data_IF_942729796183
#
_entry.id   IF_942729796183
#
_cell.length_a   1.000
_cell.length_b   1.000
_cell.length_c   1.000
_cell.angle_alpha   90.00
_cell.angle_beta   90.00
_cell.angle_gamma   90.00
#
_symmetry.space_group_name_H-M   'P 1'
#
loop_
_entity.id
_entity.type
_entity.pdbx_description
1 polymer ?
#
# COMPACT_ATOMS: atom_id res chain seq x y z
N UNK A 1 -30.87 14.77 19.45
CA UNK A 1 -31.05 13.70 18.27
C UNK A 1 -30.42 13.59 17.77
N UNK A 2 -29.86 12.42 17.34
CA UNK A 2 -28.69 12.05 16.46
C UNK A 2 -29.45 11.35 15.11
N UNK A 3 -29.33 11.68 13.70
CA UNK A 3 -30.11 11.45 13.01
C UNK A 3 -29.81 10.70 12.24
N UNK A 4 -29.80 9.36 11.36
CA UNK A 4 -29.41 8.52 10.47
C UNK A 4 -29.20 7.66 10.84
N UNK A 5 -28.82 6.81 11.97
CA UNK A 5 -28.59 5.81 12.26
C UNK A 5 -29.38 4.40 11.26
N UNK A 6 -29.32 3.78 10.73
CA UNK A 6 -30.38 2.66 10.31
C UNK A 6 -30.62 2.10 10.90
N UNK A 7 -32.13 2.32 11.13
CA UNK A 7 -32.65 0.92 11.92
C UNK A 7 -32.76 -0.36 11.86
N UNK A 8 -32.33 -0.54 12.62
CA UNK A 8 -31.91 -2.18 12.73
C UNK A 8 -32.69 -2.81 12.76
N UNK A 9 -34.54 -2.40 13.44
CA UNK A 9 -35.41 -2.85 13.85
C UNK A 9 -36.23 -3.25 12.51
N UNK A 10 -36.07 -2.98 11.27
CA UNK A 10 -36.59 -3.13 9.76
C UNK A 10 -35.57 -4.30 9.23
N UNK A 11 -34.83 -4.64 10.03
CA UNK A 11 -34.26 -6.37 9.66
C UNK A 11 -35.11 -7.50 9.54
N UNK A 12 -35.23 -8.15 8.42
CA UNK A 12 -35.49 -9.72 8.80
C UNK A 12 -35.47 -10.66 9.87
N UNK A 13 -36.07 -11.26 10.54
CA UNK A 13 -36.18 -11.89 11.87
C UNK A 13 -34.70 -12.70 11.84
N UNK A 14 -34.51 -13.50 10.57
CA UNK A 14 -33.77 -14.66 10.15
C UNK A 14 -32.05 -13.86 10.13
N UNK A 15 -32.34 -12.94 9.46
CA UNK A 15 -30.73 -12.32 9.81
C UNK A 15 -30.06 -11.43 11.21
N UNK A 16 -31.51 -11.03 12.16
CA UNK A 16 -30.95 -10.45 13.05
C UNK A 16 -31.26 -12.11 13.95
N UNK A 17 -31.63 -12.93 13.85
CA UNK A 17 -31.25 -14.12 14.51
C UNK A 17 -29.72 -15.17 14.02
N UNK A 18 -29.69 -14.78 12.90
CA UNK A 18 -27.97 -14.73 12.58
C UNK A 18 -26.71 -14.09 13.49
N UNK A 19 -27.05 -12.74 13.47
CA UNK A 19 -26.19 -11.83 14.15
C UNK A 19 -26.59 -12.35 15.37
N UNK A 20 -27.17 -12.78 16.36
CA UNK A 20 -27.24 -13.81 17.74
C UNK A 20 -26.26 -14.22 17.73
N UNK A 21 -26.24 -15.40 16.81
CA UNK A 21 -25.28 -16.43 16.74
C UNK A 21 -23.39 -15.89 17.57
N UNK A 22 -23.17 -15.16 16.88
CA UNK A 22 -22.17 -14.65 17.22
C UNK A 22 -21.90 -13.95 18.08
N UNK A 23 -22.78 -13.43 18.82
CA UNK A 23 -22.33 -12.37 20.28
C UNK A 23 -22.42 -13.19 21.27
N UNK A 24 -21.41 -13.19 22.00
CA UNK A 24 -20.80 -14.16 22.77
C UNK A 24 -21.52 -13.83 23.88
N UNK A 25 -22.52 -12.42 24.30
CA UNK A 25 -23.32 -12.63 25.24
C UNK A 25 -24.21 -11.84 25.11
N UNK A 26 -25.35 -12.55 24.61
CA UNK A 26 -26.77 -11.73 24.15
C UNK A 26 -27.53 -10.83 25.31
N UNK A 27 -26.89 -10.61 26.58
CA UNK A 27 -27.50 -9.58 27.28
C UNK A 27 -27.31 -8.56 27.12
N UNK A 28 -26.45 -8.02 26.05
CA UNK A 28 -25.94 -6.86 25.77
C UNK A 28 -27.08 -6.12 24.88
N UNK A 29 -27.63 -7.08 23.75
CA UNK A 29 -28.66 -6.44 23.23
C UNK A 29 -29.75 -6.51 23.52
N UNK A 30 -30.29 -6.97 25.02
CA UNK A 30 -31.43 -6.83 26.07
C UNK A 30 -31.70 -5.33 26.04
N UNK A 31 -30.63 -4.22 25.73
CA UNK A 31 -30.91 -3.40 26.54
C UNK A 31 -31.38 -2.48 25.20
N UNK A 32 -31.07 -2.88 23.85
CA UNK A 32 -31.39 -2.12 22.42
C UNK A 32 -32.12 -1.49 22.56
N UNK A 33 -33.35 -2.56 22.05
CA UNK A 33 -34.30 -1.99 22.10
C UNK A 33 -35.61 -3.33 21.67
N UNK A 34 -37.00 -3.06 22.25
CA UNK A 34 -38.28 -4.08 22.23
C UNK A 34 -37.93 -4.90 21.32
N UNK A 35 -37.49 -5.05 20.03
CA UNK A 35 -37.66 -6.27 18.84
C UNK A 35 -36.21 -6.77 19.15
N UNK A 36 -34.76 -6.10 19.39
CA UNK A 36 -33.99 -6.97 20.09
C UNK A 36 -34.14 -7.62 21.37
N UNK A 37 -34.74 -7.30 22.25
CA UNK A 37 -35.28 -8.13 23.41
C UNK A 37 -36.20 -9.12 23.19
N UNK A 38 -36.71 -9.06 22.12
CA UNK A 38 -37.93 -10.10 21.86
C UNK A 38 -36.83 -11.40 21.36
N UNK A 39 -36.42 -10.93 20.53
CA UNK A 39 -35.09 -11.82 19.52
C UNK A 39 -34.08 -12.71 20.43
N UNK A 40 -33.73 -11.82 21.47
CA UNK A 40 -32.56 -12.31 22.36
C UNK A 40 -33.19 -13.13 23.22
N UNK A 41 -34.61 -13.07 23.45
CA UNK A 41 -35.38 -14.22 24.52
C UNK A 41 -35.75 -15.31 23.68
N UNK A 42 -36.39 -15.44 22.60
CA UNK A 42 -36.26 -16.42 21.49
C UNK A 42 -34.94 -17.22 21.46
N UNK A 43 -34.22 -16.67 21.12
CA UNK A 43 -32.73 -17.57 20.71
C UNK A 43 -32.11 -17.72 22.65
N UNK A 44 -32.31 -17.16 23.45
CA UNK A 44 -32.12 -17.98 24.87
C UNK A 44 -32.78 -18.83 25.22
N UNK A 45 -34.18 -19.35 24.92
CA UNK A 45 -35.25 -19.72 24.89
C UNK A 45 -34.45 -21.45 23.95
N UNK A 46 -33.92 -20.76 22.88
CA UNK A 46 -33.29 -22.04 22.28
C UNK A 46 -32.25 -22.23 22.40
N UNK A 47 -31.58 -21.99 23.04
CA UNK A 47 -29.24 -21.83 23.83
C UNK A 47 -30.18 -22.70 24.88
N UNK A 48 -30.95 -22.73 26.16
CA UNK A 48 -31.60 -23.25 26.92
C UNK A 48 -31.67 -24.98 27.18
N UNK A 49 -31.86 -25.27 25.43
CA UNK A 49 -31.11 -26.78 25.69
C UNK A 49 -29.38 -26.81 24.96
N UNK A 50 -28.74 -27.28 25.96
CA UNK A 50 -27.17 -27.04 26.37
C UNK A 50 -26.39 -26.71 24.91
N UNK A 51 -26.39 -25.66 24.58
CA UNK A 51 -25.27 -25.22 23.82
C UNK A 51 -24.28 -25.63 24.53
N UNK A 52 -23.21 -26.82 23.73
CA UNK A 52 -22.17 -27.26 24.22
C UNK A 52 -21.31 -26.33 23.60
N UNK A 53 -20.21 -25.21 24.75
CA UNK A 53 -19.20 -24.66 24.39
C UNK A 53 -18.15 -24.91 23.60
N UNK A 54 -17.92 -26.57 23.97
CA UNK A 54 -16.66 -27.16 22.94
C UNK A 54 -17.82 -27.53 21.54
N UNK A 55 -18.86 -27.53 21.68
CA UNK A 55 -19.63 -27.39 20.10
C UNK A 55 -19.24 -25.91 19.16
N UNK A 56 -19.46 -25.54 20.01
CA UNK A 56 -18.87 -23.77 19.65
C UNK A 56 -17.67 -23.93 19.40
N UNK A 57 -16.83 -24.32 19.82
CA UNK A 57 -15.58 -23.87 19.47
C UNK A 57 -15.46 -25.19 17.85
N UNK A 58 -15.32 -26.44 18.60
CA UNK A 58 -15.81 -27.22 17.56
C UNK A 58 -16.61 -26.56 15.74
N UNK A 59 -17.55 -26.17 16.17
CA UNK A 59 -18.10 -25.42 14.86
C UNK A 59 -17.20 -24.09 14.14
N UNK A 60 -16.61 -23.44 15.29
CA UNK A 60 -15.44 -22.21 14.76
C UNK A 60 -14.08 -22.69 14.32
N UNK A 61 -13.52 -23.91 14.70
CA UNK A 61 -12.85 -24.42 14.27
C UNK A 61 -12.99 -25.19 13.31
N UNK A 62 -13.82 -25.48 12.83
CA UNK A 62 -14.27 -26.57 11.71
C UNK A 62 -15.17 -25.52 10.58
N UNK A 63 -15.56 -24.00 11.04
CA UNK A 63 -16.13 -23.42 9.55
C UNK A 63 -15.17 -22.44 9.98
N UNK A 64 -14.00 -22.52 8.82
CA UNK A 64 -12.49 -22.06 8.66
C UNK A 64 -13.69 -20.51 7.91
N UNK A 65 -14.97 -20.71 8.04
CA UNK A 65 -15.48 -18.67 7.38
C UNK A 65 -15.85 -18.27 8.63
N UNK A 66 -14.96 -17.12 8.29
CA UNK A 66 -14.58 -16.12 9.65
C UNK A 66 -16.03 -15.13 9.62
N UNK A 67 -15.75 -14.71 11.22
CA UNK A 67 -17.11 -14.19 11.95
C UNK A 67 -17.24 -12.64 10.63
N UNK A 68 -18.27 -12.44 9.80
CA UNK A 68 -18.48 -10.93 9.23
C UNK A 68 -18.94 -11.02 7.52
N UNK A 69 -17.74 -12.42 7.33
CA UNK A 69 -17.96 -13.19 5.85
C UNK A 69 -19.15 -12.69 4.90
N UNK A 70 -20.18 -12.92 5.13
CA UNK A 70 -21.80 -12.99 5.06
C UNK A 70 -22.51 -12.14 5.09
N UNK A 71 -21.44 -10.81 6.14
CA UNK A 71 -22.83 -9.93 6.82
C UNK A 71 -23.32 -9.15 6.04
N UNK A 72 -24.54 -8.75 5.86
CA UNK A 72 -24.87 -7.85 4.87
C UNK A 72 -24.14 -6.34 5.24
N UNK A 73 -23.89 -5.40 4.69
CA UNK A 73 -22.98 -4.08 4.75
C UNK A 73 -23.86 -3.38 6.04
N UNK A 74 -25.24 -2.99 6.12
CA UNK A 74 -25.96 -2.14 7.22
C UNK A 74 -25.70 -2.86 8.09
N UNK A 75 -25.64 -4.01 8.48
CA UNK A 75 -25.32 -4.75 9.63
C UNK A 75 -23.73 -4.79 10.33
N UNK A 76 -23.09 -5.11 8.75
CA UNK A 76 -21.47 -4.43 9.55
C UNK A 76 -21.02 -3.40 9.84
N UNK A 77 -21.78 -1.90 9.54
CA UNK A 77 -21.08 -0.56 9.99
C UNK A 77 -22.38 -0.67 10.73
N UNK A 78 -23.57 -1.16 11.34
CA UNK A 78 -23.79 -0.22 12.58
C UNK A 78 -23.46 -1.14 13.64
N UNK A 79 -22.75 -2.82 13.40
CA UNK A 79 -21.78 -3.72 14.59
C UNK A 79 -20.59 -2.79 14.91
N UNK A 80 -20.15 -2.45 13.62
CA UNK A 80 -18.73 -1.24 13.76
C UNK A 80 -19.09 0.11 14.40
N UNK A 81 -20.00 0.87 14.30
CA UNK A 81 -20.52 1.98 14.75
C UNK A 81 -20.82 1.93 16.63
N UNK A 82 -21.59 0.58 16.70
CA UNK A 82 -21.79 0.40 17.85
C UNK A 82 -20.25 -0.05 18.66
N UNK A 83 -19.58 -0.82 18.28
CA UNK A 83 -18.12 -1.04 18.73
C UNK A 83 -17.54 0.42 19.21
N UNK A 84 -17.77 0.89 18.17
CA UNK A 84 -16.45 2.44 18.32
C UNK A 84 -17.15 2.96 19.00
N UNK A 85 -18.75 3.16 19.52
CA UNK A 85 -19.20 4.35 20.55
C UNK A 85 -18.85 3.18 22.03
N UNK A 86 -18.89 2.50 21.84
CA UNK A 86 -18.35 1.47 23.21
C UNK A 86 -17.26 1.66 23.49
N UNK A 87 -16.22 1.58 22.93
CA UNK A 87 -14.68 2.04 23.17
C UNK A 87 -14.27 3.38 22.69
N UNK A 88 -15.20 4.07 23.10
CA UNK A 88 -14.93 5.44 22.95
C UNK A 88 -14.17 5.76 24.40
N UNK A 89 -13.27 6.33 24.62
CA UNK A 89 -11.98 6.66 25.79
C UNK A 89 -12.63 7.38 26.25
N UNK A 90 -13.24 8.33 25.94
CA UNK A 90 -13.99 9.53 26.69
C UNK A 90 -15.44 9.16 27.68
N UNK A 91 -15.91 8.01 27.18
CA UNK A 91 -17.28 7.65 28.56
C UNK A 91 -16.09 7.16 29.42
N UNK A 92 -15.12 6.30 29.41
CA UNK A 92 -14.12 5.65 30.08
C UNK A 92 -12.99 6.24 30.78
N UNK A 93 -12.99 6.68 32.23
CA UNK A 93 -12.05 8.35 32.73
C UNK A 93 -11.66 8.05 33.46
N UNK A 94 -10.99 6.63 33.51
CA UNK A 94 -9.75 6.08 34.77
C UNK A 94 -9.17 5.49 34.17
N UNK A 95 -9.36 4.83 32.78
CA UNK A 95 -8.36 4.05 31.98
C UNK A 95 -8.66 4.28 30.39
N UNK A 96 -7.99 5.80 30.12
CA UNK A 96 -7.98 6.33 28.67
C UNK A 96 -6.81 5.44 28.34
N UNK A 97 -5.96 4.92 28.73
CA UNK A 97 -4.45 4.12 27.54
C UNK A 97 -5.02 3.10 27.26
N UNK A 98 -5.63 2.45 28.15
CA UNK A 98 -6.13 0.63 27.98
C UNK A 98 -7.49 0.79 27.10
N UNK A 99 -8.38 1.54 26.82
CA UNK A 99 -8.94 1.92 26.14
C UNK A 99 -8.91 2.16 24.81
N UNK A 100 -7.79 2.98 24.50
CA UNK A 100 -7.14 3.17 23.29
C UNK A 100 -6.31 1.95 22.35
N UNK A 101 -5.94 1.35 23.23
CA UNK A 101 -4.72 0.03 23.24
C UNK A 101 -5.94 -0.60 23.10
N UNK A 102 -7.14 -1.44 23.69
CA UNK A 102 -8.23 -1.86 22.82
C UNK A 102 -9.16 -1.48 21.44
N UNK A 103 -9.42 -0.48 21.36
CA UNK A 103 -10.33 0.37 20.37
C UNK A 103 -9.00 -0.07 18.75
N UNK A 104 -7.51 0.67 18.98
CA UNK A 104 -7.17 -0.15 18.10
C UNK A 104 -6.31 -1.40 17.53
N UNK A 105 -6.52 -2.28 18.71
CA UNK A 105 -6.47 -3.65 18.61
C UNK A 105 -7.33 -4.45 17.70
N UNK A 106 -8.49 -3.43 18.55
CA UNK A 106 -10.07 -4.16 17.57
C UNK A 106 -10.33 -3.55 16.04
N UNK A 107 -10.14 -2.32 15.56
CA UNK A 107 -9.80 -1.90 14.68
C UNK A 107 -8.71 -2.61 13.32
N UNK A 108 -7.35 -2.77 14.06
CA UNK A 108 -6.17 -3.50 13.44
C UNK A 108 -7.01 -4.24 12.73
N UNK A 109 -7.34 -5.60 13.76
CA UNK A 109 -8.38 -7.05 13.52
C UNK A 109 -9.43 -6.72 12.55
N UNK A 110 -9.90 -5.94 12.01
CA UNK A 110 -11.07 -5.21 11.38
C UNK A 110 -10.52 -5.43 9.82
N UNK A 111 -9.19 -4.34 9.97
CA UNK A 111 -8.70 -4.08 8.63
C UNK A 111 -8.26 -5.23 7.96
N UNK A 112 -7.59 -6.08 8.67
CA UNK A 112 -6.46 -7.35 8.57
C UNK A 112 -7.73 -8.32 7.86
N UNK A 113 -9.33 -8.34 8.15
CA UNK A 113 -10.43 -9.30 7.49
C UNK A 113 -10.74 -8.31 6.44
N UNK A 114 -10.83 -7.20 6.33
CA UNK A 114 -11.05 -6.39 5.11
C UNK A 114 -10.72 -6.35 4.12
N UNK A 115 -8.80 -6.48 4.17
CA UNK A 115 -7.75 -6.15 3.42
C UNK A 115 -7.17 -7.41 3.12
N UNK A 116 -7.99 -8.83 3.43
CA UNK A 116 -7.75 -10.31 3.00
C UNK A 116 -7.84 -10.64 1.34
N UNK A 117 -7.15 -11.29 0.76
CA UNK A 117 -7.41 -11.81 -0.75
C UNK A 117 -8.78 -12.84 -1.00
N UNK A 118 -8.64 -13.42 0.00
CA UNK A 118 -9.80 -14.68 0.47
C UNK A 118 -11.40 -14.09 0.93
N UNK A 119 -11.53 -12.97 1.26
CA UNK A 119 -12.45 -12.17 2.04
C UNK A 119 -13.17 -12.05 1.63
N UNK A 120 -15.01 -12.29 2.26
CA UNK A 120 -15.84 -11.53 1.68
C UNK A 120 -16.11 -9.85 1.65
N UNK A 121 -15.71 -9.79 2.62
CA UNK A 121 -15.58 -8.28 3.25
C UNK A 121 -15.08 -7.07 2.41
N UNK A 122 -14.53 -7.42 0.97
CA UNK A 122 -13.55 -6.85 0.39
C UNK A 122 -14.51 -5.79 -0.33
N UNK A 123 -15.01 -4.79 -0.06
CA UNK A 123 -16.22 -3.77 -0.22
C UNK A 123 -15.32 -2.17 0.03
N UNK A 124 -15.57 -1.68 -0.79
CA UNK A 124 -14.81 -0.14 -0.94
C UNK A 124 -15.46 0.57 0.13
N UNK A 125 -16.89 0.28 0.80
CA UNK A 125 -17.69 0.90 1.38
C UNK A 125 -16.94 0.42 2.61
N UNK A 126 -16.94 -0.61 2.87
CA UNK A 126 -16.12 -0.69 3.96
C UNK A 126 -14.87 -0.57 3.75
N UNK A 127 -13.99 -0.30 3.42
CA UNK A 127 -12.62 0.43 3.16
C UNK A 127 -13.00 2.33 3.93
N UNK A 128 -13.79 2.36 3.32
CA UNK A 128 -14.41 4.14 3.33
C UNK A 128 -14.74 4.84 4.33
N UNK A 129 -15.86 3.84 5.29
CA UNK A 129 -16.21 3.91 6.22
C UNK A 129 -14.82 3.64 7.61
N UNK A 130 -13.96 2.45 7.26
CA UNK A 130 -12.72 2.25 8.39
C UNK A 130 -12.05 3.45 8.15
N UNK A 131 -11.77 3.81 7.08
CA UNK A 131 -10.82 5.13 6.69
C UNK A 131 -11.64 6.34 7.24
N UNK A 132 -12.59 6.45 7.33
CA UNK A 132 -13.47 8.24 7.90
C UNK A 132 -13.06 7.47 9.52
N UNK A 133 -13.68 6.97 10.19
CA UNK A 133 -13.81 6.26 11.33
C UNK A 133 -12.53 6.38 11.93
N UNK A 134 -10.94 6.21 11.56
CA UNK A 134 -9.54 6.51 11.66
C UNK A 134 -9.19 8.00 11.57
N UNK A 135 -9.96 8.42 10.79
CA UNK A 135 -9.75 10.22 10.34
C UNK A 135 -8.44 10.11 9.80
N UNK A 136 -7.40 11.39 10.28
CA UNK A 136 -5.88 11.99 9.92
C UNK A 136 -5.36 10.68 9.83
N UNK A 137 -5.17 9.62 10.93
CA UNK A 137 -4.09 8.96 11.21
C UNK A 137 -4.77 7.33 10.27
N UNK A 138 -5.24 7.46 9.36
CA UNK A 138 -5.34 6.43 8.61
C UNK A 138 -4.48 5.72 7.77
N UNK A 139 -3.69 6.49 6.86
CA UNK A 139 -2.55 6.15 6.39
C UNK A 139 -1.71 5.14 7.52
N UNK A 140 -1.11 5.84 8.30
CA UNK A 140 -0.29 5.60 9.59
C UNK A 140 -0.94 4.16 9.78
N UNK A 141 -2.13 3.92 9.98
CA UNK A 141 -2.74 2.62 10.86
C UNK A 141 -3.28 1.49 9.72
N UNK A 142 -3.52 1.84 8.24
CA UNK A 142 -3.21 0.97 7.88
C UNK A 142 -2.03 0.28 7.26
N UNK A 143 -0.60 1.13 7.27
CA UNK A 143 0.32 1.27 6.74
C UNK A 143 0.71 0.02 8.10
N UNK A 144 0.69 0.57 9.17
CA UNK A 144 0.91 -0.94 10.62
C UNK A 144 0.61 -2.08 10.28
N UNK A 145 -1.16 -2.34 9.54
CA UNK A 145 -2.07 -3.29 9.73
C UNK A 145 -0.96 -4.05 8.46
N UNK A 146 -0.78 -3.59 7.21
CA UNK A 146 0.03 -4.19 5.96
C UNK A 146 1.42 -4.54 6.95
N UNK A 147 2.25 -4.11 7.30
CA UNK A 147 3.60 -4.93 7.67
C UNK A 147 3.19 -5.95 8.86
N UNK A 148 2.26 -5.46 9.80
CA UNK A 148 2.07 -6.96 10.76
C UNK A 148 1.41 -7.90 9.92
N UNK A 149 0.74 -7.57 8.76
CA UNK A 149 0.07 -9.14 8.47
C UNK A 149 1.21 -9.04 7.55
N UNK A 150 2.63 -8.64 6.96
CA UNK A 150 3.41 -8.99 6.07
C UNK A 150 4.72 -10.26 6.84
N UNK A 151 5.00 -9.56 7.93
CA UNK A 151 5.38 -10.27 9.01
C UNK A 151 4.75 -11.56 9.49
N UNK A 152 3.75 -11.49 9.83
CA UNK A 152 3.18 -12.63 10.69
C UNK A 152 3.25 -13.87 9.10
N UNK A 153 2.60 -13.88 7.86
CA UNK A 153 2.64 -14.19 6.97
C UNK A 153 3.73 -15.02 6.27
N UNK A 154 5.33 -14.35 6.87
CA UNK A 154 6.77 -14.78 6.24
C UNK A 154 7.19 -15.19 7.60
N UNK A 155 6.83 -15.00 8.90
CA UNK A 155 7.62 -15.96 9.93
C UNK A 155 6.24 -17.89 9.48
N UNK A 156 4.74 -17.80 9.11
CA UNK A 156 4.52 -19.04 8.95
C UNK A 156 5.08 -19.67 7.56
N UNK A 157 5.95 -18.95 6.64
CA UNK A 157 6.75 -19.74 5.83
C UNK A 157 7.97 -19.95 5.74
N UNK A 158 8.27 -20.26 7.44
CA UNK A 158 9.42 -20.06 7.94
C UNK A 158 9.36 -21.54 8.47
N UNK A 159 8.78 -21.32 9.40
CA UNK A 159 8.04 -22.56 10.36
C UNK A 159 7.80 -23.57 9.76
N UNK A 160 6.58 -23.93 8.63
CA UNK A 160 6.41 -24.79 7.91
C UNK A 160 7.18 -25.63 7.10
N UNK A 161 8.49 -24.89 7.06
CA UNK A 161 10.25 -25.79 7.04
C UNK A 161 10.74 -26.09 7.98
N UNK A 162 10.99 -26.23 8.46
CA UNK A 162 11.37 -26.81 10.07
C UNK A 162 11.11 -27.95 9.97
N UNK A 163 10.72 -28.95 9.44
CA UNK A 163 10.94 -30.24 9.58
C UNK A 163 11.43 -30.98 8.57
N UNK A 164 12.89 -30.94 9.15
CA UNK A 164 13.71 -32.42 8.79
C UNK A 164 15.05 -31.44 9.06
N UNK A 165 15.61 -32.68 9.87
CA UNK A 165 16.78 -31.69 10.49
C UNK A 165 17.98 -32.53 9.58
N UNK A 166 18.82 -30.86 9.83
CA UNK A 166 20.15 -31.37 10.02
C UNK A 166 20.59 -30.02 10.39
N UNK A 167 21.66 -29.79 11.46
CA UNK A 167 22.27 -28.43 11.98
C UNK A 167 23.25 -27.67 11.25
N UNK A 168 23.45 -26.72 11.16
CA UNK A 168 24.41 -25.92 10.88
C UNK A 168 23.70 -24.31 10.70
N UNK A 169 24.57 -23.09 11.34
CA UNK A 169 23.77 -22.07 11.31
C UNK A 169 24.52 -21.17 9.93
N UNK A 170 23.80 -20.07 9.64
CA UNK A 170 23.37 -19.11 8.65
C UNK A 170 23.36 -19.50 6.95
N UNK A 171 22.77 -19.42 5.61
CA UNK A 171 22.65 -19.13 4.72
C UNK A 171 22.75 -17.65 4.11
N UNK A 172 24.00 -17.38 3.24
CA UNK A 172 24.39 -16.28 3.01
C UNK A 172 23.82 -16.49 1.52
N UNK A 173 22.58 -15.36 0.79
CA UNK A 173 21.87 -15.35 0.07
C UNK A 173 22.76 -16.44 -1.31
N UNK A 174 22.64 -17.39 -1.49
CA UNK A 174 22.92 -18.57 -2.30
C UNK A 174 21.52 -18.62 -3.89
N UNK A 175 22.29 -18.73 -4.92
CA UNK A 175 21.16 -18.40 -6.27
C UNK A 175 20.55 -19.78 -6.46
N UNK A 176 19.72 -20.21 -5.65
CA UNK A 176 18.90 -21.95 -6.13
C UNK A 176 17.67 -21.42 -5.28
N UNK A 177 16.73 -20.39 -5.57
CA UNK A 177 15.57 -20.68 -4.47
C UNK A 177 14.88 -20.75 -6.28
N UNK A 178 14.38 -22.10 -6.68
CA UNK A 178 13.45 -21.99 -7.61
C UNK A 178 12.15 -21.12 -7.28
N UNK A 179 11.86 -20.22 -7.72
CA UNK A 179 11.66 -18.55 -7.02
C UNK A 179 9.60 -19.16 -6.43
N UNK A 180 9.73 -18.91 -5.60
CA UNK A 180 8.00 -19.08 -5.42
C UNK A 180 7.35 -17.97 -5.83
N UNK A 181 6.02 -18.85 -6.29
CA UNK A 181 5.07 -17.86 -6.82
C UNK A 181 4.76 -16.68 -5.47
N UNK A 182 4.71 -15.41 -6.12
CA UNK A 182 4.51 -14.58 -4.35
C UNK A 182 2.99 -14.16 -4.93
N UNK A 183 1.86 -14.39 -4.65
CA UNK A 183 0.57 -13.92 -4.90
C UNK A 183 0.49 -12.39 -4.08
N UNK A 184 -0.31 -11.57 -4.27
CA UNK A 184 -0.81 -10.33 -3.84
C UNK A 184 -1.14 -10.42 -2.58
N UNK A 185 -0.29 -9.91 -1.39
CA UNK A 185 -0.74 -10.03 -0.03
C UNK A 185 -2.23 -9.24 0.23
N UNK A 186 -2.63 -8.62 -0.01
CA UNK A 186 -4.01 -7.91 -0.09
C UNK A 186 -4.92 -8.31 -1.20
N UNK A 187 -6.15 -7.89 -0.99
CA UNK A 187 -7.40 -8.01 -2.10
C UNK A 187 -7.22 -6.92 -2.97
N UNK A 188 -7.66 -6.93 -4.84
CA UNK A 188 -7.53 -6.07 -5.55
C UNK A 188 -8.01 -4.90 -4.94
N UNK A 189 -9.95 -4.72 -4.45
CA UNK A 189 -10.28 -3.90 -3.82
C UNK A 189 -9.26 -2.81 -3.00
N UNK A 190 -8.63 -3.41 -2.42
CA UNK A 190 -7.29 -2.64 -1.42
C UNK A 190 -6.39 -1.71 -1.86
N UNK A 191 -5.74 -2.35 -3.09
CA UNK A 191 -4.83 -1.51 -4.17
C UNK A 191 -5.20 -0.38 -4.35
N UNK A 192 -6.33 -0.84 -5.25
CA UNK A 192 -7.60 0.27 -6.00
C UNK A 192 -7.67 1.59 -4.45
N UNK A 193 -8.29 1.19 -3.44
CA UNK A 193 -9.09 2.21 -2.71
C UNK A 193 -7.50 3.27 -1.93
N UNK A 194 -6.13 2.57 -2.17
CA UNK A 194 -5.02 3.08 -1.58
C UNK A 194 -4.54 4.27 -2.79
N UNK A 195 -5.16 4.00 -4.03
CA UNK A 195 -4.91 5.19 -5.11
C UNK A 195 -5.94 5.88 -4.75
N UNK A 196 -7.02 5.79 -4.59
CA UNK A 196 -8.06 6.82 -4.31
C UNK A 196 -7.85 7.66 -3.39
N UNK A 197 -7.38 7.16 -1.91
CA UNK A 197 -7.37 7.57 -0.61
C UNK A 197 -6.23 8.46 -0.50
N UNK A 198 -5.22 8.29 -1.24
CA UNK A 198 -3.68 8.82 -0.99
C UNK A 198 -3.34 9.46 -1.83
N UNK A 199 -2.52 10.03 -1.61
CA UNK A 199 -1.63 10.57 -2.64
C UNK A 199 0.06 10.06 -3.05
N UNK A 200 0.41 9.99 -4.12
CA UNK A 200 1.22 9.04 -4.78
C UNK A 200 2.66 9.23 -3.21
N UNK A 201 2.75 10.41 -3.29
CA UNK A 201 4.45 10.29 -2.41
C UNK A 201 3.82 9.80 -0.54
N UNK A 202 3.18 8.93 -1.10
CA UNK A 202 2.16 8.69 0.67
C UNK A 202 2.96 7.42 0.78
N UNK A 203 3.63 7.06 1.66
CA UNK A 203 4.50 5.42 1.70
C UNK A 203 3.23 4.29 1.70
N UNK A 204 2.12 4.42 2.20
CA UNK A 204 1.32 3.33 1.94
C UNK A 204 0.93 2.80 0.48
N UNK A 205 1.25 4.07 -0.38
CA UNK A 205 0.94 3.80 -1.98
C UNK A 205 2.46 3.26 -2.78
N UNK A 206 3.34 3.50 -1.81
CA UNK A 206 4.85 3.06 -2.35
C UNK A 206 4.73 1.84 -1.60
N UNK A 207 4.27 1.22 -0.55
CA UNK A 207 4.21 0.01 -0.23
C UNK A 207 3.14 -1.05 -1.10
N UNK A 208 2.22 -0.34 -1.19
CA UNK A 208 1.57 -1.02 -1.78
C UNK A 208 1.73 -1.77 -3.66
N UNK A 209 2.92 -0.36 -4.19
CA UNK A 209 3.35 -0.68 -5.16
C UNK A 209 4.40 -1.81 -5.17
N UNK A 210 5.52 -1.68 -4.11
CA UNK A 210 6.25 -2.77 -4.04
C UNK A 210 5.64 -3.84 -4.26
N UNK A 211 4.53 -4.67 -3.23
CA UNK A 211 3.94 -5.46 -3.11
C UNK A 211 3.57 -5.92 -4.66
N UNK A 212 2.64 -5.29 -5.11
CA UNK A 212 2.46 -5.18 -6.72
C UNK A 212 3.56 -5.92 -7.54
N UNK A 213 4.38 -4.80 -7.36
CA UNK A 213 5.85 -5.50 -8.87
C UNK A 213 6.57 -6.49 -8.18
N UNK A 214 6.64 -7.15 -6.78
CA UNK A 214 7.40 -8.35 -6.60
C UNK A 214 6.18 -9.21 -6.91
N UNK A 215 5.02 -8.98 -7.00
CA UNK A 215 3.76 -10.44 -7.36
C UNK A 215 4.45 -10.33 -8.50
N UNK A 216 4.62 -9.13 -10.00
CA UNK A 216 4.33 -9.63 -11.20
C UNK A 216 5.71 -10.30 -11.84
N UNK A 217 6.49 -9.65 -10.65
CA UNK A 217 8.30 -10.35 -10.69
C UNK A 217 8.05 -11.60 -10.62
N UNK A 218 7.50 -12.01 -10.10
CA UNK A 218 6.99 -13.54 -9.72
C UNK A 218 6.57 -14.55 -10.45
N UNK A 219 5.65 -13.46 -11.30
CA UNK A 219 5.06 -14.20 -12.59
C UNK A 219 5.86 -14.56 -13.71
N UNK A 220 6.85 -13.19 -14.27
CA UNK A 220 7.78 -13.44 -14.97
C UNK A 220 8.82 -14.41 -14.57
N UNK A 221 9.38 -14.80 -13.44
CA UNK A 221 10.20 -15.25 -13.39
C UNK A 221 10.08 -17.21 -13.60
N UNK A 222 8.35 -17.36 -13.42
CA UNK A 222 7.93 -18.66 -13.44
C UNK A 222 6.82 -18.54 -14.06
N UNK A 223 6.59 -18.58 -15.28
CA UNK A 223 6.08 -18.45 -16.37
C UNK A 223 5.19 -19.80 -16.36
N UNK A 224 5.14 -20.97 -16.01
CA UNK A 224 4.18 -21.97 -15.63
C UNK A 224 3.50 -21.77 -14.92
N UNK A 225 3.36 -20.87 -13.67
CA UNK A 225 2.58 -20.47 -13.23
C UNK A 225 1.68 -19.33 -13.65
N UNK A 226 1.53 -19.03 -14.80
CA UNK A 226 0.37 -18.35 -15.38
C UNK A 226 -0.41 -18.77 -15.24
N UNK A 227 -0.20 -20.21 -16.22
CA UNK A 227 -1.37 -20.56 -16.31
C UNK A 227 -2.21 -21.83 -15.48
N UNK A 228 -1.56 -22.26 -14.45
CA UNK A 228 -2.49 -22.23 -13.39
C UNK A 228 -3.21 -21.30 -12.20
N UNK A 229 -2.76 -19.71 -12.45
CA UNK A 229 -3.57 -19.04 -11.97
C UNK A 229 -3.94 -17.64 -12.79
N UNK A 230 -4.41 -18.15 -14.01
CA UNK A 230 -4.59 -17.36 -15.04
C UNK A 230 -5.86 -16.14 -14.62
N UNK A 231 -6.67 -16.16 -13.82
CA UNK A 231 -7.36 -14.96 -13.28
C UNK A 231 -6.71 -14.15 -11.96
N UNK A 232 -5.58 -14.61 -11.58
CA UNK A 232 -5.05 -14.10 -10.21
C UNK A 232 -4.23 -13.37 -11.09
N UNK A 233 -3.04 -13.94 -12.23
CA UNK A 233 -2.20 -12.98 -12.91
C UNK A 233 -3.44 -11.87 -13.77
N UNK A 234 -4.05 -12.02 -14.18
CA UNK A 234 -4.63 -11.02 -14.77
C UNK A 234 -5.05 -9.66 -14.07
N UNK A 235 -5.43 -10.20 -12.97
CA UNK A 235 -5.71 -9.46 -11.55
C UNK A 235 -4.53 -8.38 -11.54
N UNK A 236 -3.43 -9.27 -11.02
CA UNK A 236 -2.47 -8.49 -10.72
C UNK A 236 -1.55 -7.75 -11.61
N UNK A 237 -1.84 -8.01 -12.81
CA UNK A 237 -1.05 -7.43 -14.23
C UNK A 237 -1.87 -6.21 -14.42
N UNK A 238 -3.18 -6.07 -13.78
CA UNK A 238 -4.24 -4.75 -14.64
C UNK A 238 -3.97 -4.17 -13.79
N UNK A 239 -3.77 -4.73 -12.16
CA UNK A 239 -3.49 -3.69 -10.74
C UNK A 239 -2.10 -3.24 -11.37
N UNK A 240 -0.57 -3.58 -11.46
CA UNK A 240 0.13 -2.97 -12.05
C UNK A 240 0.02 -1.98 -13.07
N UNK A 241 -0.60 -2.23 -14.43
CA UNK A 241 -0.79 -1.39 -14.83
C UNK A 241 -1.64 0.05 -14.50
N UNK A 242 -2.40 -0.45 -13.73
CA UNK A 242 -3.37 1.13 -13.01
C UNK A 242 -2.33 1.95 -11.99
N UNK A 243 -1.21 0.99 -11.57
CA UNK A 243 -0.49 2.06 -10.85
C UNK A 243 0.22 3.14 -12.17
N UNK A 244 0.89 2.12 -12.95
CA UNK A 244 1.73 2.72 -13.70
C UNK A 244 0.96 4.03 -14.30
N UNK A 245 -0.31 3.50 -14.85
CA UNK A 245 -1.05 4.54 -15.61
C UNK A 245 -1.33 5.75 -14.97
N UNK A 246 -1.47 5.32 -13.13
CA UNK A 246 -1.77 6.61 -12.99
C UNK A 246 -0.79 7.56 -12.43
N UNK A 247 0.11 6.89 -11.90
CA UNK A 247 1.31 7.37 -11.20
C UNK A 247 2.60 6.43 -11.27
N UNK A 248 4.02 7.01 -11.49
CA UNK A 248 5.18 6.32 -11.08
C UNK A 248 5.93 5.82 -10.42
N UNK A 249 5.92 5.07 -9.24
CA UNK A 249 6.10 4.54 -8.04
C UNK A 249 7.41 4.05 -7.96
N UNK A 250 8.02 3.83 -8.98
CA UNK A 250 9.30 2.88 -9.04
C UNK A 250 10.22 3.48 -8.09
N UNK A 251 11.16 3.02 -7.25
CA UNK A 251 12.03 3.62 -6.35
C UNK A 251 13.31 3.15 -6.60
N UNK A 252 14.44 4.01 -6.68
CA UNK A 252 15.89 3.16 -6.54
C UNK A 252 16.09 1.90 -6.93
N UNK A 253 15.83 1.45 -5.26
CA UNK A 253 15.68 0.32 -4.43
C UNK A 253 14.81 -0.61 -5.60
N UNK A 254 14.29 -0.49 -6.17
CA UNK A 254 13.68 -1.27 -7.11
C UNK A 254 14.20 -2.34 -8.30
N UNK A 255 15.55 -1.18 -8.80
CA UNK A 255 16.44 -1.92 -9.54
C UNK A 255 17.00 -3.29 -9.14
N UNK A 256 17.31 -3.35 -8.21
CA UNK A 256 18.14 -4.72 -7.27
C UNK A 256 16.97 -5.99 -7.87
N UNK A 257 15.46 -5.98 -7.86
CA UNK A 257 14.62 -6.48 -7.91
C UNK A 257 14.45 -7.02 -9.39
N UNK A 258 14.92 -5.80 -10.49
CA UNK A 258 13.99 -5.49 -11.44
C UNK A 258 15.22 -6.59 -12.22
N UNK A 259 16.58 -6.46 -11.67
CA UNK A 259 17.61 -7.29 -12.55
C UNK A 259 17.59 -8.32 -13.39
N UNK A 260 16.82 -9.36 -12.78
CA UNK A 260 16.81 -10.90 -13.34
C UNK A 260 15.14 -10.72 -14.13
N UNK A 261 14.56 -9.60 -14.30
CA UNK A 261 12.88 -9.52 -14.98
C UNK A 261 13.42 -9.10 -16.75
N UNK A 262 13.03 -10.03 -17.40
CA UNK A 262 12.77 -10.13 -18.79
C UNK A 262 11.32 -9.76 -19.38
N UNK A 263 10.50 -9.48 -18.84
CA UNK A 263 9.06 -8.95 -19.22
C UNK A 263 9.03 -7.36 -19.51
N UNK A 264 8.99 -7.27 -20.87
CA UNK A 264 8.77 -5.65 -21.06
C UNK A 264 7.49 -4.96 -20.37
N UNK A 265 6.33 -5.45 -20.47
CA UNK A 265 5.31 -4.94 -19.79
C UNK A 265 5.67 -4.29 -18.30
N UNK A 266 7.20 -4.64 -17.51
CA UNK A 266 7.54 -5.03 -16.50
C UNK A 266 8.31 -3.34 -16.67
N UNK A 267 9.60 -3.75 -17.37
CA UNK A 267 11.20 -2.75 -17.66
C UNK A 267 10.39 -1.19 -18.48
N UNK A 268 9.72 -1.61 -19.20
CA UNK A 268 9.33 -0.22 -20.59
C UNK A 268 8.47 0.88 -19.89
N UNK A 269 7.76 0.47 -18.77
CA UNK A 269 7.40 1.54 -18.05
C UNK A 269 8.04 2.54 -16.97
N UNK A 270 9.36 1.89 -16.88
CA UNK A 270 10.28 2.42 -16.01
C UNK A 270 11.37 2.73 -16.98
N UNK A 271 12.31 2.07 -17.75
CA UNK A 271 13.40 2.30 -18.55
C UNK A 271 12.72 3.28 -19.73
N UNK A 272 11.70 2.95 -20.68
CA UNK A 272 11.61 3.86 -21.56
C UNK A 272 10.13 5.32 -21.48
N UNK A 273 9.99 5.34 -19.93
CA UNK A 273 9.06 6.14 -20.16
C UNK A 273 9.24 7.24 -18.70
N UNK A 274 9.25 6.48 -17.92
CA UNK A 274 9.23 7.28 -16.50
C UNK A 274 10.71 7.87 -16.28
N UNK A 275 12.00 6.97 -16.96
CA UNK A 275 13.16 7.37 -16.21
C UNK A 275 13.31 8.62 -17.32
N UNK A 276 13.13 7.96 -18.83
CA UNK A 276 12.97 9.42 -19.65
C UNK A 276 12.76 10.77 -19.12
N UNK A 277 11.28 10.69 -18.97
CA UNK A 277 10.26 12.02 -18.63
C UNK A 277 11.05 12.59 -17.64
N UNK A 278 11.69 12.05 -16.29
CA UNK A 278 12.03 12.29 -15.32
C UNK A 278 13.21 13.22 -15.75
N UNK A 279 13.92 12.99 -16.32
CA UNK A 279 15.34 13.54 -16.78
C UNK A 279 15.20 14.63 -18.09
N UNK A 280 13.92 15.04 -18.46
CA UNK A 280 13.09 15.67 -19.80
C UNK A 280 13.74 14.62 -21.43
N UNK A 281 14.10 13.79 -21.15
CA UNK A 281 13.88 13.21 -22.14
C UNK A 281 12.75 12.47 -22.94
N UNK A 282 12.98 12.91 -24.62
CA UNK A 282 11.73 12.24 -24.76
C UNK A 282 11.46 10.77 -24.60
N UNK A 283 9.79 10.29 -23.82
CA UNK A 283 9.55 8.97 -23.97
C UNK A 283 9.66 7.92 -25.55
N UNK A 284 10.17 6.74 -25.19
CA UNK A 284 10.02 6.08 -26.36
C UNK A 284 8.37 4.69 -26.24
N UNK A 285 8.20 4.82 -24.59
CA UNK A 285 6.86 3.68 -24.59
C UNK A 285 5.41 5.12 -24.67
N UNK A 286 4.69 4.01 -25.29
CA UNK A 286 3.49 5.10 -25.12
C UNK A 286 2.62 4.65 -23.89
N UNK A 287 2.19 5.62 -22.86
CA UNK A 287 1.23 5.82 -22.10
C UNK A 287 0.07 6.12 -22.47
N UNK A 288 -1.15 5.68 -22.29
CA UNK A 288 -1.19 4.79 -20.82
C UNK A 288 -1.51 3.34 -21.34
N UNK A 289 -0.93 2.30 -20.23
CA UNK A 289 -1.10 0.74 -20.56
C UNK A 289 -2.73 0.65 -20.78
N UNK A 290 -2.66 -0.42 -21.40
CA UNK A 290 -3.37 -1.02 -21.71
C UNK A 290 -4.09 -2.51 -21.35
N UNK A 291 -5.52 -1.68 -20.07
CA UNK A 291 -6.24 -2.54 -19.12
C UNK A 291 -7.07 -3.85 -19.98
N UNK A 292 -6.67 -5.16 -20.09
CA UNK A 292 -7.47 -6.37 -20.72
C UNK A 292 -8.59 -6.52 -20.49
N UNK A 293 -9.02 -6.08 -19.33
CA UNK A 293 -10.18 -6.27 -18.49
C UNK A 293 -11.19 -5.53 -17.82
N UNK A 294 -12.47 -5.68 -18.09
CA UNK A 294 -13.52 -4.86 -17.97
C UNK A 294 -14.04 -4.78 -16.43
N UNK A 295 -14.01 -5.84 -15.83
CA UNK A 295 -13.96 -5.25 -14.47
C UNK A 295 -13.77 -3.75 -14.02
N UNK A 296 -15.48 -3.41 -13.72
CA UNK A 296 -16.19 -2.32 -13.78
C UNK A 296 -15.60 -1.74 -12.41
N UNK A 297 -14.14 -1.93 -11.98
CA UNK A 297 -13.91 -0.72 -10.42
C UNK A 297 -12.47 -0.40 -10.77
N UNK A 298 -12.06 -0.19 -12.25
CA UNK A 298 -10.97 0.70 -12.52
C UNK A 298 -11.86 2.62 -11.91
N UNK A 299 -11.12 2.90 -10.76
CA UNK A 299 -11.76 4.17 -10.50
C UNK A 299 -10.85 5.31 -11.41
N UNK A 300 -11.42 5.99 -12.36
CA UNK A 300 -11.08 7.19 -12.91
C UNK A 300 -10.73 8.08 -11.80
N UNK A 301 -9.16 8.59 -11.80
CA UNK A 301 -9.47 9.72 -10.71
C UNK A 301 -10.03 10.84 -10.94
N UNK A 302 -11.20 11.35 -9.76
CA UNK A 302 -11.93 12.22 -10.17
C UNK A 302 -11.17 13.44 -10.37
N UNK A 303 -9.79 13.66 -9.99
CA UNK A 303 -9.25 14.65 -9.63
C UNK A 303 -8.09 14.71 -10.54
N UNK A 304 -7.71 16.00 -11.19
CA UNK A 304 -6.62 16.20 -12.12
C UNK A 304 -5.37 16.24 -11.53
N UNK A 305 -4.57 15.29 -11.35
CA UNK A 305 -3.54 15.31 -10.30
C UNK A 305 -2.18 15.84 -11.13
N UNK A 306 -1.68 16.99 -10.23
CA UNK A 306 -0.72 17.65 -10.82
C UNK A 306 0.77 16.47 -10.81
N UNK A 307 1.43 16.83 -12.26
CA UNK A 307 2.73 16.00 -12.31
C UNK A 307 3.21 16.24 -11.41
N UNK A 308 3.97 15.06 -10.79
CA UNK A 308 5.07 14.98 -10.04
C UNK A 308 6.08 15.58 -10.43
N UNK A 309 6.84 16.68 -9.63
CA UNK A 309 7.76 17.47 -9.85
C UNK A 309 9.10 16.54 -8.54
N UNK A 310 9.32 15.72 -9.44
CA UNK A 310 10.56 15.24 -8.52
C UNK A 310 11.98 16.07 -8.54
N UNK A 311 12.92 16.38 -7.28
CA UNK A 311 13.91 17.24 -6.63
C UNK A 311 14.72 16.72 -7.09
N UNK A 312 15.79 17.29 -7.61
CA UNK A 312 17.06 17.44 -8.09
C UNK A 312 17.97 16.05 -7.47
N UNK A 313 17.72 16.27 -6.26
CA UNK A 313 18.66 14.92 -5.26
C UNK A 313 18.43 13.51 -5.90
N UNK A 314 16.96 13.20 -6.04
CA UNK A 314 16.60 12.39 -6.46
C UNK A 314 16.78 12.01 -7.77
N UNK A 315 16.80 13.07 -8.77
CA UNK A 315 17.44 12.56 -10.24
C UNK A 315 18.57 11.95 -9.79
N UNK A 316 19.43 12.50 -9.27
CA UNK A 316 21.29 12.01 -9.04
C UNK A 316 21.20 11.04 -8.79
N UNK A 317 20.05 10.57 -7.40
CA UNK A 317 20.12 8.88 -7.18
C UNK A 317 19.85 7.94 -7.95
N UNK A 318 18.79 8.25 -8.59
CA UNK A 318 18.52 7.49 -9.94
C UNK A 318 19.92 7.44 -10.92
N UNK A 319 20.55 8.34 -11.48
CA UNK A 319 21.54 8.41 -12.66
C UNK A 319 22.54 7.44 -11.80
N UNK A 320 23.06 8.05 -10.36
CA UNK A 320 24.40 6.79 -9.81
C UNK A 320 23.64 5.80 -9.61
N UNK A 321 22.78 5.08 -9.17
CA UNK A 321 22.29 3.56 -9.34
C UNK A 321 22.28 3.13 -10.78
N UNK A 322 21.97 3.97 -11.87
CA UNK A 322 21.65 3.76 -13.31
C UNK A 322 23.53 3.32 -13.64
N UNK A 323 24.64 4.52 -13.60
CA UNK A 323 25.68 4.29 -13.56
C UNK A 323 26.71 3.43 -12.98
N UNK A 324 26.22 2.82 -11.67
CA UNK A 324 26.80 1.93 -11.04
C UNK A 324 26.46 0.83 -11.85
N UNK A 325 25.70 0.29 -12.10
CA UNK A 325 24.87 -1.21 -12.82
C UNK A 325 25.65 -1.11 -14.30
N UNK A 326 25.64 -0.46 -14.70
CA UNK A 326 26.51 0.20 -16.19
C UNK A 326 27.78 -0.44 -15.93
N UNK A 327 28.53 0.39 -14.92
CA UNK A 327 29.85 0.24 -15.11
C UNK A 327 29.95 -1.05 -14.57
N UNK A 328 29.28 -2.00 -13.84
CA UNK A 328 29.22 -3.61 -13.43
C UNK A 328 28.84 -4.23 -14.51
N UNK A 329 28.20 -3.85 -15.43
CA UNK A 329 27.86 -4.50 -16.92
C UNK A 329 29.45 -4.38 -17.72
N UNK A 330 29.90 -3.37 -17.53
CA UNK A 330 31.15 -3.24 -18.57
C UNK A 330 32.50 -3.91 -17.78
N UNK A 331 32.75 -3.84 -16.43
CA UNK A 331 34.09 -4.51 -15.80
C UNK A 331 33.40 -5.54 -15.76
N UNK A 332 32.14 -6.49 -15.71
CA UNK A 332 32.27 -7.99 -15.41
C UNK A 332 31.58 -8.72 -16.38
N UNK A 333 31.13 -8.31 -17.21
CA UNK A 333 30.63 -8.17 -18.59
C UNK A 333 29.16 -9.58 -18.43
N UNK A 334 29.79 -10.99 -18.82
CA UNK A 334 28.42 -11.57 -18.47
C UNK A 334 28.76 -12.34 -17.17
N UNK A 335 29.90 -12.19 -16.35
CA UNK A 335 29.34 -13.00 -15.37
C UNK A 335 28.38 -11.75 -13.91
N UNK A 336 28.03 -10.88 -14.33
CA UNK A 336 27.06 -10.16 -13.45
C UNK A 336 25.74 -10.94 -13.89
N UNK A 337 25.09 -12.02 -12.73
CA UNK A 337 23.45 -12.36 -13.13
C UNK A 337 22.81 -11.29 -13.19
N UNK A 338 21.88 -11.11 -14.28
CA UNK A 338 21.23 -10.25 -14.76
C UNK A 338 20.63 -11.09 -16.27
N UNK A 339 19.20 -9.67 -16.27
CA UNK A 339 18.37 -10.76 -17.92
C UNK A 339 18.82 -9.79 -18.54
N UNK A 340 19.07 -10.74 -20.01
CA UNK A 340 19.62 -9.72 -21.52
C UNK A 340 18.47 -8.50 -21.48
N UNK A 341 17.30 -8.79 -20.80
CA UNK A 341 16.37 -7.75 -21.79
C UNK A 341 16.68 -6.42 -20.21
N UNK A 342 16.91 -6.71 -19.44
CA UNK A 342 17.63 -5.70 -18.14
C UNK A 342 18.61 -4.93 -18.47
N UNK A 343 19.46 -5.58 -18.97
CA UNK A 343 20.84 -4.80 -19.52
C UNK A 343 20.83 -4.15 -20.32
N UNK A 344 20.00 -4.71 -21.59
CA UNK A 344 19.61 -3.37 -22.78
C UNK A 344 19.18 -2.57 -22.22
N UNK A 345 18.25 -2.31 -21.13
CA UNK A 345 17.61 -1.23 -20.79
C UNK A 345 18.12 -0.32 -20.44
N UNK A 346 19.46 -0.91 -19.13
CA UNK A 346 20.16 -0.26 -18.45
C UNK A 346 21.26 0.42 -19.72
N UNK A 347 21.69 0.22 -20.42
CA UNK A 347 22.95 0.57 -21.35
C UNK A 347 22.32 1.21 -22.10
N UNK A 348 20.63 1.20 -22.49
CA UNK A 348 20.17 2.67 -23.83
C UNK A 348 19.65 3.61 -22.76
N UNK A 349 19.33 3.54 -21.79
CA UNK A 349 18.98 4.56 -20.54
C UNK A 349 20.21 5.40 -20.44
N UNK A 350 21.39 4.86 -19.75
CA UNK A 350 22.68 5.15 -19.33
C UNK A 350 23.32 6.32 -20.50
N UNK A 351 23.27 5.81 -21.79
CA UNK A 351 23.52 6.80 -22.97
C UNK A 351 22.86 7.44 -23.07
N UNK A 352 21.41 7.72 -22.98
CA UNK A 352 20.73 8.79 -23.36
C UNK A 352 20.93 9.88 -21.83
N UNK A 353 21.79 9.37 -20.66
CA UNK A 353 21.28 10.15 -19.75
C UNK A 353 22.38 11.23 -19.65
N UNK A 354 23.82 10.52 -20.45
CA UNK A 354 24.95 10.61 -20.08
C UNK A 354 25.06 12.60 -20.36
N UNK A 355 24.34 12.97 -21.52
CA UNK A 355 24.15 14.48 -21.63
C UNK A 355 23.41 15.29 -20.83
N UNK A 356 22.89 14.79 -20.23
CA UNK A 356 22.07 15.17 -19.28
C UNK A 356 22.54 15.34 -17.46
N UNK A 357 23.11 14.56 -17.44
CA UNK A 357 23.98 14.17 -16.03
C UNK A 357 25.12 15.15 -15.49
N UNK A 358 25.85 15.51 -16.55
CA UNK A 358 26.67 16.51 -16.07
C UNK A 358 26.07 17.98 -16.40
N UNK A 359 25.15 18.09 -16.69
CA UNK A 359 24.52 19.01 -16.21
C UNK A 359 23.51 19.60 -14.33
N UNK A 360 23.57 18.15 -14.60
CA UNK A 360 22.98 17.76 -13.08
C UNK A 360 24.11 18.05 -11.71
N UNK A 361 25.20 17.49 -12.24
CA UNK A 361 26.50 17.82 -11.16
C UNK A 361 26.74 18.71 -11.42
N UNK A 362 26.78 19.67 -12.40
CA UNK A 362 27.62 21.19 -12.23
C UNK A 362 26.27 21.61 -11.39
N UNK A 363 25.32 22.03 -11.27
CA UNK A 363 24.11 22.28 -11.21
C UNK A 363 23.72 22.51 -9.51
N UNK A 364 24.39 21.05 -9.05
CA UNK A 364 24.15 20.74 -7.75
C UNK A 364 25.88 21.07 -6.90
N UNK A 365 26.58 21.03 -7.34
CA UNK A 365 28.06 21.73 -6.83
C UNK A 365 28.14 22.92 -6.47
N UNK A 366 27.31 23.78 -7.60
CA UNK A 366 26.82 25.28 -7.43
C UNK A 366 26.12 25.79 -6.24
N UNK A 367 24.97 24.70 -5.80
CA UNK A 367 24.42 25.07 -4.78
C UNK A 367 24.96 24.87 -3.87
N UNK A 368 26.06 24.09 -3.54
CA UNK A 368 26.95 23.57 -2.32
C UNK A 368 28.09 24.45 -2.23
N UNK A 369 28.64 25.63 -3.29
CA UNK A 369 29.42 26.65 -2.67
C UNK A 369 28.53 27.47 -2.00
N UNK A 370 29.55 27.61 -0.70
CA UNK A 370 29.08 28.62 -0.05
C UNK A 370 28.63 29.84 0.01
N UNK A 371 27.76 30.29 0.16
CA UNK A 371 27.17 31.88 -0.56
C UNK A 371 28.09 32.96 -0.10
N UNK A 372 29.38 32.80 -0.54
CA UNK A 372 30.08 34.15 -0.05
C UNK A 372 29.03 35.64 -0.23
N UNK A 373 29.00 35.71 1.11
CA UNK A 373 28.01 37.56 1.26
C UNK A 373 29.50 38.22 0.96
N UNK A 374 29.10 38.80 0.05
CA UNK A 374 29.99 39.77 -0.56
C UNK A 374 28.78 40.74 -0.31
N UNK A 375 28.99 41.55 0.87
CA UNK A 375 28.52 42.98 1.62
C UNK A 375 29.44 43.69 0.25
N UNK A 376 27.93 44.33 -0.39
CA UNK A 376 28.47 45.64 -1.84
C UNK A 376 28.93 46.58 -0.60
N UNK A 377 30.02 47.03 -0.50
CA UNK A 377 30.59 48.29 0.07
C UNK A 377 30.01 49.47 -0.62
N UNK A 378 29.20 49.71 -0.78
CA UNK A 378 28.97 51.39 -1.01
C UNK A 378 29.92 52.16 -0.93
N UNK A 379 30.87 52.18 -1.99
CA UNK A 379 32.34 53.63 -2.10
C UNK A 379 31.15 55.03 -2.43
N UNK A 380 31.12 55.41 -1.25
CA UNK A 380 30.50 57.20 -1.15
C UNK A 380 31.84 57.64 -1.78
N UNK A 381 31.92 57.96 -3.05
CA UNK A 381 32.78 59.22 -3.75
C UNK A 381 32.37 60.38 -3.84
N UNK A 382 32.77 61.42 -2.58
CA UNK A 382 33.92 62.38 -1.88
C UNK A 382 33.27 63.32 -3.04
N UNK A 383 32.00 64.25 -2.45
CA UNK A 383 31.95 65.93 -2.59
C UNK A 383 32.48 66.57 -1.79
N UNK A 384 34.06 67.00 -2.72
CA UNK A 384 34.66 67.76 -1.79
C UNK A 384 33.76 69.32 -2.57
N UNK A 385 33.70 70.12 -2.10
CA UNK A 385 33.86 71.36 -1.48
C UNK A 385 34.51 72.48 -3.02
N UNK A 386 33.42 73.18 -3.42
CA UNK A 386 33.90 74.63 -3.98
C UNK A 386 33.34 75.51 -3.33
N UNK A 387 33.21 76.20 -2.90
CA UNK A 387 32.61 77.62 -2.01
C UNK A 387 33.50 78.72 -2.99
N UNK A 388 32.62 80.06 -3.64
CA UNK A 388 32.62 80.96 -4.05
C UNK A 388 31.34 81.55 -4.41
N UNK A 389 30.84 82.69 -3.72
CA UNK A 389 31.11 84.15 -3.80
C UNK A 389 29.81 84.49 -4.83
N UNK A 390 29.13 85.12 -3.63
CA UNK A 390 27.96 86.41 -4.50
C UNK A 390 27.82 86.76 -6.15
N UNK A 391 26.31 87.06 -6.31
CA UNK A 391 26.49 88.64 -6.30
C UNK A 391 24.39 88.25 -6.35
N UNK A 392 24.06 89.43 -5.42
CA UNK A 392 22.46 90.38 -5.49
C UNK A 392 21.54 89.17 -5.38
#
# INVERSE_FOLDING_TARGET
>A
KIYGLPNLSGLPDEVMGNIFKYIRSPSNLLRVNKTWTKLSKRCEVKARGNIDIDQIRKVQQKSAVPWGSDTPLDVFTYIMLEASKRLNPDEFVPYSDLADEKRDKFYKNIIVEAIKPERNINRLEVLNFLGETIGNDCSEFFMDVMKTFEEKNSNYAIEGKISNNDTQPMPSISNHVKSVYKPLSFNFVFYNWILFMFTENSDIASLAFKDILATRISFDLNPDCCKTFEAKFIQSCNIFKVYCNIRNFFLVSDLELLKNVSHEDILCPLFEFYIPNMFGISPTFKMPLKITDDFNVYFKPKRKRKKRIMLKEQKLEWFIAIENIHNDIVERGNSVVMSSKFRNCIEDIYYRLEGVAEELKIELEKRNLPKTNVKKYKIDKDKRSKKILDVR
#
